data_IF_774932396414
#
_entry.id   IF_774932396414
#
_cell.length_a   1.000
_cell.length_b   1.000
_cell.length_c   1.000
_cell.angle_alpha   90.00
_cell.angle_beta   90.00
_cell.angle_gamma   90.00
#
_symmetry.space_group_name_H-M   'P 1'
#
loop_
_entity.id
_entity.type
_entity.pdbx_description
1 polymer ?
#
# COMPACT_ATOMS: atom_id res chain seq x y z
N UNK A 1 -10.14 -22.96 -15.12
CA UNK A 1 -8.54 -23.92 -16.50
C UNK A 1 -7.26 -23.20 -15.18
N UNK A 2 -6.38 -24.44 -15.12
CA UNK A 2 -5.28 -24.19 -14.82
C UNK A 2 -4.31 -24.78 -15.93
N UNK A 3 -3.05 -24.51 -15.35
CA UNK A 3 -2.10 -24.56 -16.86
C UNK A 3 -1.09 -25.73 -16.04
N UNK A 4 -1.29 -26.15 -15.06
CA UNK A 4 -0.93 -27.18 -14.32
C UNK A 4 -1.44 -28.94 -15.01
N UNK A 5 -0.47 -29.46 -15.80
CA UNK A 5 -0.59 -30.80 -16.58
C UNK A 5 -1.33 -32.11 -15.43
N UNK A 6 -0.43 -32.13 -14.17
CA UNK A 6 -0.07 -33.22 -12.98
C UNK A 6 -0.92 -33.16 -12.13
N UNK A 7 -1.68 -33.42 -11.94
CA UNK A 7 -2.73 -33.95 -10.87
C UNK A 7 -2.42 -33.88 -9.30
N UNK A 8 -1.19 -34.91 -9.09
CA UNK A 8 -0.22 -35.20 -8.24
C UNK A 8 0.14 -33.91 -7.40
N UNK A 9 0.54 -32.87 -8.66
CA UNK A 9 1.12 -31.93 -8.68
C UNK A 9 0.24 -30.58 -7.60
N UNK A 10 -0.70 -30.75 -7.73
CA UNK A 10 -2.02 -29.36 -7.73
C UNK A 10 -3.19 -30.36 -7.46
N UNK A 11 -2.84 -31.09 -6.39
CA UNK A 11 -4.12 -31.81 -5.50
C UNK A 11 -5.91 -30.94 -5.89
N UNK A 12 -6.65 -31.16 -6.04
CA UNK A 12 -7.98 -30.27 -6.30
C UNK A 12 -8.37 -29.53 -5.49
N UNK A 13 -8.45 -30.17 -4.05
CA UNK A 13 -8.89 -29.39 -2.57
C UNK A 13 -7.93 -28.32 -2.48
N UNK A 14 -6.14 -28.43 -2.69
CA UNK A 14 -5.46 -27.24 -2.48
C UNK A 14 -5.67 -26.00 -3.42
N UNK A 15 -6.12 -26.51 -4.53
CA UNK A 15 -6.70 -25.58 -6.03
C UNK A 15 -7.56 -24.79 -5.25
N UNK A 16 -8.58 -25.52 -5.07
CA UNK A 16 -9.86 -24.87 -4.43
C UNK A 16 -10.16 -23.74 -3.24
N UNK A 17 -9.07 -24.12 -2.62
CA UNK A 17 -8.39 -22.98 -1.49
C UNK A 17 -7.79 -21.70 -2.02
N UNK A 18 -6.47 -22.42 -3.07
CA UNK A 18 -5.89 -21.09 -3.59
C UNK A 18 -7.33 -20.32 -4.35
N UNK A 19 -8.01 -20.48 -4.69
CA UNK A 19 -9.31 -20.06 -5.18
C UNK A 19 -9.92 -18.91 -4.47
N UNK A 20 -9.68 -19.41 -3.21
CA UNK A 20 -10.09 -17.72 -2.16
C UNK A 20 -9.27 -16.69 -2.02
N UNK A 21 -8.30 -17.41 -1.85
CA UNK A 21 -7.27 -16.30 -2.15
C UNK A 21 -7.06 -15.26 -3.54
N UNK A 22 -7.93 -15.40 -4.41
CA UNK A 22 -8.24 -14.42 -4.98
C UNK A 22 -8.97 -13.32 -4.71
N UNK A 23 -9.69 -13.77 -3.58
CA UNK A 23 -10.24 -12.61 -3.31
C UNK A 23 -9.23 -11.20 -2.42
N UNK A 24 -8.36 -11.73 -2.45
CA UNK A 24 -7.38 -10.75 -1.57
C UNK A 24 -7.14 -9.95 -2.77
N UNK A 25 -7.41 -9.92 -4.10
CA UNK A 25 -7.05 -9.02 -5.01
C UNK A 25 -8.33 -8.41 -5.24
N UNK A 26 -9.54 -8.58 -4.23
CA UNK A 26 -10.58 -7.60 -4.15
C UNK A 26 -10.32 -6.97 -3.04
N UNK A 27 -9.86 -7.61 -1.90
CA UNK A 27 -9.43 -6.34 -1.17
C UNK A 27 -8.64 -5.42 -1.14
N UNK A 28 -7.80 -6.01 -1.74
CA UNK A 28 -5.97 -4.82 -2.39
C UNK A 28 -6.87 -3.57 -3.14
N UNK A 29 -8.26 -4.44 -4.31
CA UNK A 29 -8.54 -2.92 -4.45
C UNK A 29 -9.51 -2.04 -4.08
N UNK A 30 -9.69 -2.69 -3.26
CA UNK A 30 -11.40 -1.85 -2.28
C UNK A 30 -10.09 -0.81 -0.71
N UNK A 31 -9.09 -1.25 -0.72
CA UNK A 31 -8.08 -0.57 0.23
C UNK A 31 -7.34 0.38 -0.68
N UNK A 32 -7.38 -0.10 -1.95
CA UNK A 32 -6.70 1.13 -3.17
C UNK A 32 -7.29 2.54 -2.93
N UNK A 33 -8.79 1.74 -3.17
CA UNK A 33 -9.76 3.11 -4.00
C UNK A 33 -10.53 3.03 -3.07
N UNK A 34 -10.86 2.78 -2.02
CA UNK A 34 -11.34 3.59 -0.79
C UNK A 34 -11.11 3.57 0.29
N UNK A 35 -10.13 3.05 0.67
CA UNK A 35 -9.46 3.40 1.77
C UNK A 35 -8.03 4.21 1.73
N UNK A 36 -7.47 3.96 0.74
CA UNK A 36 -5.89 4.64 0.68
C UNK A 36 -6.20 6.02 -0.06
N UNK A 37 -6.94 6.23 -1.26
CA UNK A 37 -7.26 7.22 -2.42
C UNK A 37 -8.61 8.14 -1.65
N UNK A 38 -9.43 7.30 -0.83
CA UNK A 38 -10.69 7.83 -0.63
C UNK A 38 -12.10 7.86 -1.84
N UNK A 39 -12.64 7.46 -1.51
CA UNK A 39 -14.20 6.82 -2.40
C UNK A 39 -14.51 8.49 -2.95
N UNK A 40 -13.74 9.56 -2.53
CA UNK A 40 -14.54 10.62 -3.85
C UNK A 40 -13.66 11.38 -4.21
N UNK A 41 -12.26 10.62 -4.49
CA UNK A 41 -11.36 11.65 -4.73
C UNK A 41 -11.15 11.14 -5.98
N UNK A 42 -11.10 12.03 -7.01
CA UNK A 42 -10.54 11.68 -8.30
C UNK A 42 -8.94 11.74 -8.32
N UNK A 43 -8.41 11.40 -9.38
CA UNK A 43 -7.20 11.78 -10.08
C UNK A 43 -7.05 13.10 -9.86
N UNK A 44 -5.66 13.66 -10.14
CA UNK A 44 -5.96 15.25 -9.82
C UNK A 44 -5.41 16.37 -10.89
N UNK A 45 -4.18 14.73 -11.39
CA UNK A 45 -3.41 15.08 -12.90
C UNK A 45 -4.62 15.20 -14.25
N UNK A 46 -4.43 15.93 -15.01
CA UNK A 46 -5.22 16.63 -16.53
C UNK A 46 -4.12 16.02 -18.03
N UNK A 47 -3.23 15.66 -17.76
CA UNK A 47 -2.48 15.01 -18.63
C UNK A 47 -2.19 13.43 -18.68
N UNK A 48 -2.25 12.51 -19.51
CA UNK A 48 -2.11 10.91 -19.22
C UNK A 48 -0.70 10.74 -18.57
N UNK A 49 0.52 11.13 -19.10
CA UNK A 49 1.16 10.46 -18.33
C UNK A 49 1.53 11.09 -16.82
N UNK A 50 0.84 12.21 -16.54
CA UNK A 50 1.04 12.53 -15.32
C UNK A 50 0.03 11.82 -14.24
N UNK A 51 -1.28 11.42 -14.65
CA UNK A 51 -2.34 10.45 -14.25
C UNK A 51 -1.74 8.99 -14.27
N UNK A 52 -0.75 8.25 -14.91
CA UNK A 52 -0.17 7.26 -15.01
C UNK A 52 0.44 7.75 -13.74
N UNK A 53 1.57 8.83 -13.50
CA UNK A 53 2.47 8.43 -12.51
C UNK A 53 1.74 9.08 -10.92
N UNK A 54 0.61 9.41 -10.74
CA UNK A 54 -0.16 9.44 -9.84
C UNK A 54 -0.72 8.05 -9.25
N UNK A 55 -1.19 7.60 -10.39
CA UNK A 55 -1.53 5.73 -9.85
C UNK A 55 -0.46 5.14 -9.64
N UNK A 56 1.04 5.06 -10.39
CA UNK A 56 2.03 4.31 -9.61
C UNK A 56 2.42 5.26 -8.17
N UNK A 57 2.04 6.08 -7.67
CA UNK A 57 2.45 6.82 -6.33
C UNK A 57 1.15 6.33 -5.24
N UNK A 58 -0.04 6.12 -5.84
CA UNK A 58 -0.96 5.52 -5.22
C UNK A 58 -1.00 3.71 -5.26
N UNK A 59 0.06 2.97 -5.75
CA UNK A 59 0.11 1.73 -5.52
C UNK A 59 2.07 1.71 -4.56
N UNK A 60 2.35 2.36 -4.89
CA UNK A 60 3.48 2.53 -3.89
C UNK A 60 3.17 2.67 -2.96
N UNK A 61 2.43 3.60 -2.51
CA UNK A 61 2.19 4.23 -1.31
C UNK A 61 1.42 2.66 -0.69
N UNK A 62 0.35 2.87 -1.21
CA UNK A 62 -0.47 1.38 -0.84
C UNK A 62 0.54 -0.13 -0.60
N UNK A 63 1.65 -0.21 -1.00
CA UNK A 63 2.92 -1.15 -1.26
C UNK A 63 3.23 -0.94 0.07
N UNK A 64 3.88 0.45 -0.02
CA UNK A 64 4.64 0.63 1.52
C UNK A 64 3.96 0.51 2.87
N UNK A 65 2.85 0.98 2.98
CA UNK A 65 1.44 0.47 3.90
C UNK A 65 1.17 -1.23 4.65
N UNK A 66 1.30 -2.04 2.97
CA UNK A 66 1.14 -3.42 3.53
C UNK A 66 2.27 -3.79 3.69
N UNK A 67 3.73 -3.19 3.58
CA UNK A 67 4.72 -3.90 3.71
C UNK A 67 4.90 -3.41 5.60
N UNK A 68 4.53 -2.09 6.20
CA UNK A 68 4.58 -1.67 7.49
C UNK A 68 4.03 -2.61 7.99
N UNK A 69 2.71 -3.13 7.38
CA UNK A 69 1.56 -3.83 8.45
C UNK A 69 2.46 -5.34 8.72
N UNK A 70 2.89 -5.42 7.59
CA UNK A 70 3.41 -6.75 7.30
C UNK A 70 4.67 -6.63 8.32
N UNK A 71 5.77 -6.32 8.45
CA UNK A 71 6.39 -6.05 9.64
C UNK A 71 6.22 -6.13 11.20
N UNK A 72 5.09 -5.06 11.25
CA UNK A 72 4.25 -5.03 12.52
C UNK A 72 3.72 -6.54 12.99
N UNK A 73 3.04 -6.97 12.17
CA UNK A 73 2.21 -8.52 12.68
C UNK A 73 3.82 -9.29 12.95
N UNK A 74 4.49 -9.77 11.98
CA UNK A 74 5.76 -10.49 12.41
C UNK A 74 6.49 -10.03 13.31
N UNK A 75 6.26 -8.91 14.43
CA UNK A 75 7.04 -8.95 15.27
C UNK A 75 5.81 -8.72 16.63
N UNK A 76 4.97 -8.78 16.40
CA UNK A 76 3.31 -9.32 17.34
C UNK A 76 3.31 -10.93 17.01
N UNK A 77 3.95 -11.57 16.16
CA UNK A 77 3.68 -13.38 16.40
C UNK A 77 1.96 -13.23 15.75
N UNK A 78 1.56 -12.43 14.84
CA UNK A 78 0.70 -12.05 13.83
C UNK A 78 0.18 -12.28 12.67
N UNK A 79 -0.73 -12.86 12.31
CA UNK A 79 -0.93 -13.06 10.95
C UNK A 79 -1.42 -11.55 10.37
N UNK A 80 -0.40 -10.76 9.28
CA UNK A 80 -0.80 -9.77 8.88
C UNK A 80 -1.91 -9.12 8.21
N UNK A 81 -3.03 -10.57 7.79
CA UNK A 81 -4.16 -10.17 7.16
C UNK A 81 -5.24 -10.06 8.29
N UNK A 82 -5.03 -10.42 9.41
CA UNK A 82 -5.25 -9.80 10.66
C UNK A 82 -5.98 -8.51 10.79
N UNK A 83 -4.49 -7.61 10.53
CA UNK A 83 -4.34 -5.97 10.58
C UNK A 83 -5.11 -5.40 9.77
N UNK A 84 -6.06 -4.38 10.39
CA UNK A 84 -6.60 -3.39 9.39
C UNK A 84 -5.91 -2.43 8.91
N UNK A 85 -5.72 -2.45 7.71
CA UNK A 85 -5.09 -1.82 6.61
C UNK A 85 -5.72 -0.02 6.73
N UNK A 86 -7.09 0.34 7.01
CA UNK A 86 -7.33 1.40 6.96
C UNK A 86 -7.04 1.92 8.41
N UNK A 87 -6.65 1.28 9.85
CA UNK A 87 -6.23 1.69 11.06
C UNK A 87 -4.71 2.30 10.97
N UNK A 88 -3.47 1.52 9.91
CA UNK A 88 -2.80 0.99 9.65
C UNK A 88 -2.60 2.58 8.77
N UNK A 89 -3.27 2.92 7.57
CA UNK A 89 -3.43 4.35 6.93
C UNK A 89 -3.21 5.49 7.67
N UNK A 90 -4.23 5.07 8.98
CA UNK A 90 -4.39 6.52 9.93
C UNK A 90 -3.40 6.51 10.89
N UNK A 91 -2.18 5.59 11.49
CA UNK A 91 -1.65 5.72 11.75
C UNK A 91 -0.32 6.13 11.04
N UNK A 92 0.19 5.73 10.26
CA UNK A 92 1.07 6.65 9.35
C UNK A 92 0.56 7.97 9.22
N UNK A 93 -0.40 8.27 8.60
CA UNK A 93 -0.48 9.64 8.18
C UNK A 93 -0.40 10.87 9.87
N UNK A 94 -0.90 9.87 11.00
CA UNK A 94 -0.75 10.89 12.40
C UNK A 94 1.01 10.90 12.19
N UNK A 95 1.70 9.75 12.59
CA UNK A 95 3.06 9.85 12.74
C UNK A 95 3.85 10.62 11.46
N UNK A 96 3.49 10.78 10.25
CA UNK A 96 4.34 11.52 9.14
C UNK A 96 3.58 13.06 9.22
N UNK A 97 2.53 13.33 9.61
CA UNK A 97 2.00 14.81 9.97
C UNK A 97 3.24 15.40 11.29
N UNK A 98 4.16 14.14 12.21
CA UNK A 98 4.66 15.15 12.61
C UNK A 98 6.77 14.97 12.31
N UNK A 99 6.61 14.08 11.32
CA UNK A 99 7.76 14.34 10.73
C UNK A 99 7.81 15.50 9.31
N UNK A 100 7.14 15.19 8.61
CA UNK A 100 6.48 16.47 7.28
C UNK A 100 7.05 17.94 7.84
N UNK A 101 7.77 18.21 8.69
CA UNK A 101 7.39 19.88 8.73
C UNK A 101 9.14 19.88 8.24
N UNK A 102 9.09 19.49 7.11
CA UNK A 102 9.98 20.10 5.93
C UNK A 102 10.00 21.62 5.81
N UNK A 103 10.59 22.71 6.42
CA UNK A 103 10.61 24.12 6.03
C UNK A 103 11.07 24.13 4.65
N UNK A 104 10.07 25.20 3.46
CA UNK A 104 10.63 25.11 2.35
C UNK A 104 11.80 25.83 2.00
N UNK A 105 12.17 26.57 3.13
CA UNK A 105 13.53 27.29 3.30
C UNK A 105 14.49 26.93 2.98
N UNK A 106 15.51 26.78 2.67
CA UNK A 106 16.70 26.67 2.92
C UNK A 106 17.18 27.17 3.82
N UNK A 107 18.12 25.80 5.07
CA UNK A 107 18.51 26.09 6.35
C UNK A 107 19.90 27.46 5.78
N UNK A 108 19.73 28.91 6.05
CA UNK A 108 20.80 29.89 6.33
C UNK A 108 22.22 30.04 6.86
N UNK A 109 22.73 28.70 6.39
CA UNK A 109 24.32 28.21 6.60
C UNK A 109 24.81 29.48 5.95
N UNK A 110 24.59 30.96 6.83
CA UNK A 110 26.05 32.20 6.69
C UNK A 110 26.47 31.97 8.12
N UNK A 111 27.61 32.03 7.34
CA UNK A 111 28.31 33.10 7.59
C UNK A 111 29.22 33.53 6.63
N UNK A 112 29.31 34.38 6.67
CA UNK A 112 30.37 35.46 5.46
C UNK A 112 31.05 35.45 6.65
N UNK A 113 32.22 34.63 6.45
CA UNK A 113 33.75 35.48 6.65
C UNK A 113 34.09 36.20 5.35
N UNK A 114 34.17 37.57 5.49
CA UNK A 114 35.54 38.24 5.28
C UNK A 114 35.50 39.09 6.50
#
# INVERSE_FOLDING_TARGET
>A
MTTILDPQRAQADKLAALYHERWEIETALDELKTHLRGARITLRSRTPDLVRQEFHGLIMAHFAIRSLIHEAALKADEDPDRLSFLHAVRVVRRKMAAAVAFSPSEADDLPYCL
#
